data_IF_505353774084
#
_entry.id   IF_505353774084
#
_cell.length_a   1.000
_cell.length_b   1.000
_cell.length_c   1.000
_cell.angle_alpha   90.00
_cell.angle_beta   90.00
_cell.angle_gamma   90.00
#
_symmetry.space_group_name_H-M   'P 1'
#
loop_
_entity.id
_entity.type
_entity.pdbx_description
1 polymer ?
#
# COMPACT_ATOMS: atom_id res chain seq x y z
N UNK A 1 -7.15 25.23 -3.81
CA UNK A 1 -7.91 24.20 -4.27
C UNK A 1 -7.75 22.68 -3.48
N UNK A 2 -8.35 21.81 -3.61
CA UNK A 2 -7.97 20.56 -3.03
C UNK A 2 -7.12 20.01 -3.77
N UNK A 3 -6.45 19.13 -2.89
CA UNK A 3 -5.21 18.23 -4.21
C UNK A 3 -5.58 16.90 -3.80
N UNK A 4 -4.90 15.85 -4.20
CA UNK A 4 -5.36 14.64 -4.56
C UNK A 4 -6.76 14.10 -5.02
N UNK A 5 -6.98 13.03 -5.03
CA UNK A 5 -8.59 12.73 -5.29
C UNK A 5 -7.74 11.14 -6.48
N UNK A 6 -8.62 10.14 -6.13
CA UNK A 6 -8.48 8.67 -6.76
C UNK A 6 -8.52 9.15 -8.36
N UNK A 7 -9.23 10.26 -9.03
CA UNK A 7 -9.28 10.73 -10.02
C UNK A 7 -7.90 11.08 -10.33
N UNK A 8 -7.48 12.00 -10.35
CA UNK A 8 -6.19 12.75 -10.64
C UNK A 8 -5.40 11.49 -10.39
N UNK A 9 -5.21 10.80 -9.87
CA UNK A 9 -4.36 9.99 -9.65
C UNK A 9 -4.71 8.65 -10.46
N UNK A 10 -5.48 8.65 -10.59
CA UNK A 10 -5.27 7.19 -12.00
C UNK A 10 -5.33 8.17 -13.48
N UNK A 11 -5.08 9.29 -13.76
CA UNK A 11 -4.75 10.38 -14.92
C UNK A 11 -3.80 10.21 -14.92
N UNK A 12 -2.47 10.27 -13.58
CA UNK A 12 -1.37 10.17 -13.68
C UNK A 12 -0.38 8.76 -14.03
N UNK A 13 -1.35 8.10 -13.31
CA UNK A 13 -0.72 6.24 -13.29
C UNK A 13 -0.95 6.21 -15.17
N UNK A 14 -1.77 6.23 -15.67
CA UNK A 14 -2.37 5.95 -17.29
C UNK A 14 -1.20 6.63 -17.69
N UNK A 15 -0.69 8.10 -17.65
CA UNK A 15 0.35 8.84 -18.42
C UNK A 15 1.35 7.88 -18.61
N UNK A 16 1.82 7.76 -16.90
CA UNK A 16 3.72 7.14 -16.62
C UNK A 16 2.99 5.61 -17.32
N UNK A 17 2.20 5.12 -17.53
CA UNK A 17 2.12 3.69 -17.99
C UNK A 17 2.31 3.55 -19.52
N UNK A 18 1.71 4.48 -20.22
CA UNK A 18 1.90 5.53 -21.23
C UNK A 18 3.42 5.68 -21.83
N UNK A 19 4.19 5.98 -20.77
CA UNK A 19 5.27 6.64 -21.23
C UNK A 19 6.33 5.44 -21.51
N UNK A 20 6.53 4.22 -20.72
CA UNK A 20 7.19 3.20 -20.60
C UNK A 20 7.08 2.13 -21.15
N UNK A 21 7.87 1.83 -21.56
CA UNK A 21 7.80 -0.01 -21.68
C UNK A 21 7.87 -1.15 -21.05
N UNK A 22 8.63 -0.40 -19.59
CA UNK A 22 9.04 -1.00 -18.57
C UNK A 22 8.30 -1.17 -17.78
N UNK A 23 8.53 -2.68 -17.10
CA UNK A 23 7.63 -3.00 -16.00
C UNK A 23 7.16 -1.88 -15.12
N UNK A 24 6.04 -1.55 -14.63
CA UNK A 24 5.36 -0.57 -13.66
C UNK A 24 4.44 -1.87 -12.62
N UNK A 25 5.12 -1.60 -11.19
CA UNK A 25 4.06 -1.99 -9.95
C UNK A 25 4.22 -0.35 -9.64
N UNK A 26 2.47 -0.85 -9.14
CA UNK A 26 1.60 0.41 -8.59
C UNK A 26 1.22 0.11 -6.54
N UNK A 27 2.04 -0.14 -6.30
CA UNK A 27 2.16 -0.17 -4.44
C UNK A 27 1.54 0.90 -3.52
N UNK A 28 1.07 0.45 -2.47
CA UNK A 28 0.78 1.22 -1.29
C UNK A 28 1.13 0.62 0.09
N UNK A 29 1.38 1.72 0.96
CA UNK A 29 2.22 1.33 1.77
C UNK A 29 1.03 1.26 3.56
N UNK A 30 -0.34 1.73 2.67
CA UNK A 30 -1.42 1.54 4.16
C UNK A 30 -2.09 2.61 4.70
N UNK A 31 -2.93 2.62 5.29
CA UNK A 31 -3.62 3.74 5.85
C UNK A 31 -4.39 4.29 4.82
N UNK A 32 -4.86 3.50 3.59
CA UNK A 32 -5.57 4.52 2.46
C UNK A 32 -7.06 4.24 2.76
N UNK A 33 -7.62 3.41 3.20
CA UNK A 33 -9.21 2.96 3.10
C UNK A 33 -10.00 4.32 4.20
N UNK A 34 -9.48 5.09 4.75
CA UNK A 34 -10.70 5.62 5.78
C UNK A 34 -10.44 6.92 5.64
N UNK A 35 -9.72 7.76 4.57
CA UNK A 35 -9.10 9.37 5.18
C UNK A 35 -10.14 10.55 4.33
N UNK A 36 -11.04 10.03 4.02
CA UNK A 36 -12.31 10.89 3.35
C UNK A 36 -14.01 10.68 3.63
N UNK A 37 -14.88 11.20 3.85
CA UNK A 37 -16.63 11.17 4.43
C UNK A 37 -17.00 9.63 3.76
N UNK A 38 -17.19 10.04 2.29
CA UNK A 38 -17.21 8.79 1.05
C UNK A 38 -16.42 8.10 1.54
N UNK A 39 -15.30 7.46 1.91
CA UNK A 39 -14.86 6.13 2.19
C UNK A 39 -15.17 5.57 3.77
N UNK A 40 -15.21 6.56 4.59
CA UNK A 40 -16.01 6.20 5.78
C UNK A 40 -17.71 5.85 5.61
N UNK A 41 -17.80 6.01 5.06
CA UNK A 41 -19.47 6.10 4.77
C UNK A 41 -19.56 4.63 3.71
N UNK A 42 -18.97 4.30 3.03
CA UNK A 42 -18.59 3.54 1.85
C UNK A 42 -17.70 2.07 3.09
N UNK A 43 -17.38 2.30 3.90
CA UNK A 43 -16.63 1.33 4.67
C UNK A 43 -15.32 1.19 3.73
N UNK A 44 -14.85 1.79 2.85
CA UNK A 44 -13.38 1.73 2.32
C UNK A 44 -13.53 1.06 1.17
N UNK A 45 -15.35 0.67 0.68
CA UNK A 45 -15.49 -0.18 -0.69
C UNK A 45 -14.82 0.46 -2.03
N UNK A 46 -15.55 2.44 -1.94
CA UNK A 46 -14.92 3.29 -2.92
C UNK A 46 -13.67 3.44 -3.28
N UNK A 47 -12.50 3.53 -1.98
CA UNK A 47 -11.05 3.41 -2.14
C UNK A 47 -10.99 1.49 -3.34
N UNK A 48 -11.32 0.98 -2.74
CA UNK A 48 -11.09 -0.50 -3.43
C UNK A 48 -11.25 -0.87 -4.66
N UNK A 49 -12.22 -0.20 -4.81
CA UNK A 49 -13.23 -0.67 -6.10
C UNK A 49 -11.80 0.72 -6.99
N UNK A 50 -11.51 1.92 -6.47
CA UNK A 50 -11.36 2.77 -7.47
C UNK A 50 -9.20 2.18 -7.50
N UNK A 51 -8.79 1.93 -6.47
CA UNK A 51 -7.57 0.98 -6.31
C UNK A 51 -7.72 -0.14 -7.12
N UNK A 52 -8.57 -1.17 -7.61
CA UNK A 52 -8.67 -1.99 -8.05
C UNK A 52 -8.88 -1.54 -9.79
N UNK A 53 -9.29 -0.39 -10.47
CA UNK A 53 -9.89 -0.20 -11.94
C UNK A 53 -8.65 0.51 -11.86
N UNK A 54 -7.84 0.95 -10.92
CA UNK A 54 -6.25 1.78 -11.43
C UNK A 54 -5.26 0.47 -11.83
N UNK A 55 -5.53 -0.37 -11.01
CA UNK A 55 -4.68 -1.78 -11.14
C UNK A 55 -3.48 -2.01 -9.77
N UNK A 56 -3.55 -1.72 -9.15
CA UNK A 56 -2.97 -1.61 -8.00
C UNK A 56 -2.25 -2.94 -8.05
N UNK A 57 -0.98 -3.29 -7.63
CA UNK A 57 -0.26 -4.67 -8.02
C UNK A 57 -0.43 -4.86 -6.18
N UNK A 58 -0.22 -4.22 -5.19
CA UNK A 58 -0.61 -5.12 -3.62
C UNK A 58 -0.59 -3.73 -2.86
N UNK A 59 -1.17 -3.98 -2.06
CA UNK A 59 -1.00 -2.91 -0.45
C UNK A 59 -0.93 -3.37 1.21
N UNK A 60 0.03 -2.69 2.07
CA UNK A 60 -0.05 -2.81 2.69
C UNK A 60 -1.13 -2.57 4.20
N UNK A 61 -1.30 -3.42 5.31
CA UNK A 61 -1.93 -2.66 6.22
C UNK A 61 -1.29 -2.02 6.95
N UNK A 62 -2.25 -0.58 7.54
CA UNK A 62 -1.61 0.54 8.31
C UNK A 62 -3.02 0.78 9.43
N UNK A 63 -2.57 0.94 10.09
CA UNK A 63 -3.23 1.84 11.80
C UNK A 63 -4.83 2.11 11.26
N UNK A 64 -4.71 3.04 10.35
CA UNK A 64 -6.51 3.24 9.98
C UNK A 64 -7.19 2.86 8.86
N UNK A 65 -6.50 1.87 8.58
CA UNK A 65 -7.05 0.79 7.31
C UNK A 65 -8.09 -0.35 8.52
N UNK A 66 -7.65 -0.37 9.66
CA UNK A 66 -8.14 -1.10 10.94
C UNK A 66 -9.37 -0.04 11.69
N UNK A 67 -9.59 1.21 11.00
CA UNK A 67 -10.25 1.88 11.91
C UNK A 67 -11.65 1.51 11.56
N UNK A 68 -12.13 0.31 11.16
CA UNK A 68 -13.59 -0.25 11.47
C UNK A 68 -13.67 -1.46 12.25
N UNK A 69 -12.61 -2.04 12.13
CA UNK A 69 -12.08 -3.31 12.54
C UNK A 69 -11.73 -4.31 11.70
N UNK A 70 -11.19 -5.52 11.87
CA UNK A 70 -10.66 -6.78 11.51
C UNK A 70 -11.31 -6.91 10.57
N UNK A 71 -12.54 -7.20 11.00
CA UNK A 71 -13.56 -7.73 9.72
C UNK A 71 -13.93 -7.14 8.56
N UNK A 72 -14.25 -5.53 9.19
CA UNK A 72 -14.58 -4.90 7.70
C UNK A 72 -13.62 -5.08 6.70
N UNK A 73 -12.04 -5.05 7.15
CA UNK A 73 -10.75 -4.90 6.29
C UNK A 73 -10.72 -5.97 5.24
N UNK A 74 -11.04 -7.53 5.99
CA UNK A 74 -10.86 -8.88 5.71
C UNK A 74 -12.79 -8.50 4.52
N UNK A 75 -13.31 -8.08 4.38
CA UNK A 75 -14.47 -7.78 3.55
C UNK A 75 -13.86 -7.43 2.18
N UNK A 76 -13.56 -5.91 2.60
CA UNK A 76 -12.56 -5.17 1.65
C UNK A 76 -11.21 -6.01 0.94
N UNK A 77 -10.50 -6.71 1.29
CA UNK A 77 -9.44 -7.73 0.90
C UNK A 77 -10.30 -9.07 -0.03
N UNK A 78 -11.39 -9.28 0.31
CA UNK A 78 -12.07 -9.98 -0.63
C UNK A 78 -12.58 -9.39 -1.87
N UNK A 79 -12.82 -8.22 -1.84
CA UNK A 79 -13.55 -7.50 -3.11
C UNK A 79 -12.24 -6.72 -3.73
N UNK A 80 -11.20 -6.58 -3.34
CA UNK A 80 -9.58 -6.16 -3.78
C UNK A 80 -9.37 -6.93 -5.02
N UNK A 81 -8.94 -6.42 -6.03
CA UNK A 81 -8.50 -7.44 -7.22
C UNK A 81 -7.02 -7.95 -7.38
N UNK A 82 -6.11 -6.82 -6.05
CA UNK A 82 -4.98 -6.86 -5.69
C UNK A 82 -4.99 -7.39 -3.97
N UNK A 83 -3.48 -8.36 -3.57
CA UNK A 83 -3.65 -8.89 -2.45
C UNK A 83 -3.42 -7.53 -1.45
N UNK A 84 -4.13 -7.55 0.63
CA UNK A 84 -4.14 -6.87 0.88
C UNK A 84 -2.76 -7.67 2.06
N UNK A 85 -1.92 -6.95 2.28
CA UNK A 85 -0.53 -7.85 3.22
C UNK A 85 -0.11 -7.85 4.36
N UNK A 86 -0.21 -8.62 5.64
CA UNK A 86 0.56 -8.04 6.38
C UNK A 86 1.39 -9.54 6.82
N UNK A 87 2.79 -9.56 7.26
CA UNK A 87 2.95 -10.50 7.61
C UNK A 87 3.49 -10.71 9.18
N UNK A 88 3.08 -9.26 9.70
CA UNK A 88 3.03 -9.67 11.08
C UNK A 88 1.66 -9.08 11.96
N UNK A 89 0.55 -8.96 11.37
CA UNK A 89 -0.59 -8.95 12.24
C UNK A 89 -1.23 -10.39 12.15
N UNK A 90 -1.15 -11.23 13.14
CA UNK A 90 -1.72 -12.46 13.54
C UNK A 90 -3.07 -12.25 14.47
N UNK A 91 -3.48 -13.48 13.94
CA UNK A 91 -4.72 -13.88 15.08
C UNK A 91 -4.53 -13.80 16.54
N UNK A 92 -4.65 -13.03 17.62
CA UNK A 92 -4.34 -13.91 18.52
C UNK A 92 -4.28 -15.28 19.31
N UNK A 93 -5.50 -15.82 18.65
CA UNK A 93 -5.58 -17.02 19.33
C UNK A 93 -4.23 -18.11 18.73
N UNK A 94 -4.79 -18.07 16.86
CA UNK A 94 -4.55 -19.08 16.10
C UNK A 94 -2.79 -18.93 15.74
N UNK A 95 -2.47 -17.76 15.68
CA UNK A 95 -1.02 -17.21 15.73
C UNK A 95 -0.86 -17.19 14.42
N UNK A 96 -1.54 -17.02 13.25
CA UNK A 96 -1.97 -16.87 11.87
C UNK A 96 -1.75 -15.65 11.39
N UNK A 97 -1.18 -15.19 10.62
CA UNK A 97 -1.63 -14.15 9.72
C UNK A 97 -3.08 -13.83 9.47
N UNK A 98 -3.29 -12.81 9.64
CA UNK A 98 -4.70 -12.30 9.54
C UNK A 98 -4.77 -12.22 8.17
N UNK A 99 -3.64 -11.42 7.64
CA UNK A 99 -3.71 -11.43 5.86
C UNK A 99 -2.77 -12.09 4.91
N UNK A 100 -2.78 -11.94 3.67
CA UNK A 100 -1.54 -12.60 2.94
C UNK A 100 -0.47 -11.88 3.61
N UNK A 101 0.54 -12.90 3.68
CA UNK A 101 2.09 -12.34 4.24
C UNK A 101 2.75 -11.48 3.31
N UNK A 102 2.61 -12.30 2.04
CA UNK A 102 3.49 -11.76 1.07
C UNK A 102 2.52 -12.62 -0.39
N UNK A 103 3.13 -11.53 -1.47
CA UNK A 103 2.70 -11.88 -2.96
C UNK A 103 4.19 -11.97 -4.11
N UNK A 104 3.73 -13.15 -5.00
CA UNK A 104 4.65 -13.57 -5.79
C UNK A 104 4.06 -12.73 -7.14
N UNK A 105 4.73 -11.97 -7.85
CA UNK A 105 4.33 -11.63 -9.32
C UNK A 105 5.13 -11.68 -10.37
N UNK A 106 5.22 -11.84 -10.95
CA UNK A 106 5.93 -11.62 -12.19
C UNK A 106 5.87 -10.23 -13.23
N UNK A 107 6.77 -9.55 -13.62
CA UNK A 107 6.71 -8.66 -14.82
C UNK A 107 7.49 -8.14 -15.24
N UNK A 108 7.14 -7.97 -17.14
CA UNK A 108 8.78 -8.01 -18.08
C UNK A 108 10.06 -9.12 -17.56
N UNK A 109 9.41 -10.28 -16.69
CA UNK A 109 10.19 -11.51 -16.75
C UNK A 109 11.51 -11.18 -15.34
N UNK A 110 10.90 -10.18 -14.97
CA UNK A 110 11.55 -10.20 -13.45
C UNK A 110 10.17 -10.47 -12.31
N UNK A 111 10.96 -11.13 -11.48
CA UNK A 111 9.80 -12.19 -10.44
C UNK A 111 10.08 -11.47 -9.02
N UNK A 112 8.90 -10.66 -8.62
CA UNK A 112 9.00 -10.14 -7.21
C UNK A 112 8.42 -10.63 -6.32
N UNK A 113 9.28 -10.57 -5.20
CA UNK A 113 8.42 -10.72 -3.63
C UNK A 113 7.82 -9.47 -3.31
N UNK A 114 6.59 -9.32 -2.74
CA UNK A 114 5.97 -8.27 -1.95
C UNK A 114 5.50 -8.60 -0.60
N UNK A 115 6.29 -7.87 0.53
CA UNK A 115 6.14 -8.68 1.63
C UNK A 115 4.93 -7.26 2.17
N UNK A 116 4.29 -7.60 2.89
CA UNK A 116 3.38 -6.10 4.04
C UNK A 116 4.13 -6.50 5.52
N UNK A 117 4.06 -5.29 5.96
CA UNK A 117 4.82 -4.92 7.52
C UNK A 117 3.50 -4.23 8.04
N UNK A 118 2.90 -4.35 9.03
CA UNK A 118 2.02 -3.28 10.03
C UNK A 118 2.71 -3.49 11.51
N UNK A 119 2.53 -1.89 11.61
CA UNK A 119 3.17 -1.26 12.51
C UNK A 119 2.18 -1.52 14.22
N UNK A 120 3.11 -1.63 15.44
CA UNK A 120 2.33 -1.96 16.34
C UNK A 120 1.16 -1.13 16.33
N UNK A 121 0.87 -0.16 16.29
CA UNK A 121 -0.27 0.90 16.83
C UNK A 121 -1.18 0.62 16.06
N UNK A 122 -0.91 -0.13 15.07
CA UNK A 122 -2.07 -0.78 14.56
C UNK A 122 -3.41 -1.85 15.49
N UNK A 123 -2.59 -1.78 16.89
CA UNK A 123 -3.46 -2.48 17.48
C UNK A 123 -4.55 -1.36 18.52
N UNK A 124 -3.92 -0.47 18.55
CA UNK A 124 -5.07 1.15 19.06
C UNK A 124 -6.16 1.24 18.02
N UNK A 125 -6.23 0.35 17.21
CA UNK A 125 -8.18 0.57 16.36
C UNK A 125 -8.69 -0.02 17.12
N UNK A 126 -10.09 0.52 16.99
CA UNK A 126 -10.87 0.05 18.07
C UNK A 126 -11.45 -1.94 17.77
N UNK A 127 -11.29 -2.55 18.69
CA UNK A 127 -11.78 -3.91 18.78
C UNK A 127 -9.94 -4.80 18.08
N UNK A 128 -9.81 -3.87 17.78
CA UNK A 128 -8.70 -5.17 17.20
C UNK A 128 -7.54 -6.06 17.89
N UNK A 129 -7.18 -4.94 19.69
CA UNK A 129 -6.46 -5.50 20.30
C UNK A 129 -6.73 -7.24 20.78
N UNK A 130 -8.38 -7.58 20.77
CA UNK A 130 -9.07 -8.72 20.92
C UNK A 130 -9.11 -9.86 20.15
N UNK A 131 -8.68 -9.47 19.22
CA UNK A 131 -9.06 -10.29 17.70
C UNK A 131 -6.95 -10.38 17.10
N UNK A 132 -6.60 -9.94 17.38
CA UNK A 132 -5.16 -9.57 16.99
C UNK A 132 -3.96 -9.27 17.73
N UNK A 133 -3.00 -9.62 17.15
CA UNK A 133 -1.11 -9.32 17.88
C UNK A 133 -0.87 -9.09 16.69
N UNK A 134 0.38 -7.77 16.62
CA UNK A 134 1.42 -7.29 16.18
C UNK A 134 2.88 -8.28 16.40
N UNK A 135 3.14 -9.20 15.99
CA UNK A 135 4.53 -9.45 16.07
C UNK A 135 5.94 -8.62 15.79
N UNK A 136 6.85 -8.81 16.16
CA UNK A 136 7.77 -7.96 15.60
C UNK A 136 8.33 -8.02 14.37
N UNK A 137 8.47 -7.01 13.87
CA UNK A 137 8.61 -6.77 12.32
C UNK A 137 9.92 -7.19 11.69
N UNK A 138 11.04 -7.54 12.25
CA UNK A 138 12.19 -7.69 11.84
C UNK A 138 12.34 -9.45 12.56
N UNK A 139 11.98 -9.97 13.02
CA UNK A 139 11.98 -11.39 13.18
C UNK A 139 11.21 -11.87 12.34
N UNK A 140 10.12 -11.26 11.68
CA UNK A 140 8.69 -11.92 11.10
C UNK A 140 8.78 -11.71 9.51
N UNK A 141 9.96 -10.46 9.19
CA UNK A 141 9.97 -10.41 7.98
C UNK A 141 11.23 -11.45 7.56
N UNK A 142 12.52 -11.12 7.98
CA UNK A 142 13.56 -12.81 8.47
C UNK A 142 13.20 -14.10 8.52
N UNK A 143 11.59 -14.28 8.99
CA UNK A 143 11.19 -15.86 8.58
C UNK A 143 10.82 -15.64 7.29
N UNK A 144 10.21 -14.66 6.38
CA UNK A 144 9.50 -15.25 5.34
C UNK A 144 10.80 -15.12 4.30
N UNK A 145 11.80 -14.07 4.44
CA UNK A 145 12.45 -13.69 3.95
C UNK A 145 13.69 -15.20 3.64
N UNK A 146 13.36 -16.02 4.60
CA UNK A 146 13.79 -17.62 4.78
C UNK A 146 13.07 -18.67 3.45
N UNK A 147 11.68 -18.04 3.83
CA UNK A 147 10.76 -18.85 2.71
C UNK A 147 11.00 -18.70 1.10
N UNK A 148 11.39 -17.52 1.11
CA UNK A 148 11.26 -16.75 0.12
C UNK A 148 12.42 -17.03 -0.78
N UNK A 149 13.51 -17.50 -0.35
CA UNK A 149 14.51 -17.62 -0.81
C UNK A 149 15.14 -18.36 -2.64
N UNK A 150 15.17 -17.61 -3.17
CA UNK A 150 15.91 -17.93 -4.73
C UNK A 150 13.99 -18.16 -5.17
N UNK A 151 12.81 -17.25 -4.32
CA UNK A 151 11.89 -17.81 -5.73
C UNK A 151 11.51 -16.04 -6.63
N UNK A 152 12.31 -15.03 -6.02
CA UNK A 152 11.89 -14.31 -6.42
C UNK A 152 13.64 -13.23 -6.86
N UNK A 153 13.46 -12.17 -7.64
CA UNK A 153 14.74 -11.86 -8.24
C UNK A 153 15.19 -10.32 -7.32
N UNK A 154 13.99 -9.90 -7.13
CA UNK A 154 13.56 -8.81 -5.83
C UNK A 154 12.43 -8.64 -5.25
N UNK A 155 13.33 -8.11 -4.19
CA UNK A 155 12.06 -8.81 -2.79
C UNK A 155 11.99 -6.44 -2.13
N UNK A 156 10.57 -6.87 -2.21
CA UNK A 156 10.00 -5.25 -2.03
C UNK A 156 9.38 -4.93 -0.56
N UNK A 157 9.40 -4.49 0.62
CA UNK A 157 8.75 -4.82 1.56
C UNK A 157 7.64 -3.40 1.37
N UNK A 158 6.61 -3.90 1.48
CA UNK A 158 5.36 -2.79 2.01
C UNK A 158 5.19 -2.32 3.66
N UNK A 159 5.93 -0.99 3.80
CA UNK A 159 6.04 -0.98 4.93
C UNK A 159 5.23 0.16 5.76
N UNK A 160 4.20 0.04 6.82
CA UNK A 160 3.75 0.80 7.62
C UNK A 160 4.71 1.28 8.73
N UNK A 161 5.65 0.62 9.43
CA UNK A 161 6.73 1.22 10.11
C UNK A 161 6.74 3.02 10.74
N UNK A 162 7.12 3.60 9.55
CA UNK A 162 7.63 4.97 9.24
C UNK A 162 9.45 4.78 8.85
N UNK A 163 9.51 6.15 8.58
CA UNK A 163 10.79 6.23 7.94
C UNK A 163 11.89 5.48 9.09
N UNK A 164 11.63 5.88 10.61
CA UNK A 164 12.92 5.02 11.59
C UNK A 164 13.04 3.58 11.35
N UNK A 165 11.16 3.20 11.73
CA UNK A 165 11.08 1.65 11.31
C UNK A 165 12.08 0.89 10.47
N UNK A 166 11.73 1.65 9.37
CA UNK A 166 12.08 1.18 7.56
C UNK A 166 14.00 1.38 7.84
N UNK A 167 14.59 2.13 8.53
CA UNK A 167 15.92 2.31 8.18
C UNK A 167 16.04 1.11 9.64
N UNK A 168 15.45 0.48 10.54
CA UNK A 168 16.14 -0.38 11.58
C UNK A 168 15.84 -1.76 10.63
N UNK A 169 14.60 -2.06 10.13
CA UNK A 169 14.21 -3.08 8.77
C UNK A 169 15.83 -3.34 7.95
N UNK A 170 16.00 -2.45 7.26
CA UNK A 170 17.25 -2.46 6.31
C UNK A 170 17.91 -2.54 6.94
N UNK A 171 18.85 -2.05 8.07
CA UNK A 171 19.53 -2.25 8.35
C UNK A 171 19.77 -3.65 9.22
N UNK A 172 18.63 -4.77 9.90
CA UNK A 172 19.09 -5.75 10.51
C UNK A 172 18.86 -6.61 9.16
N UNK A 173 18.24 -6.71 7.75
CA UNK A 173 17.75 -7.07 6.75
C UNK A 173 18.21 -6.97 5.58
N UNK A 174 19.49 -7.15 4.94
CA UNK A 174 20.16 -5.98 3.91
C UNK A 174 19.47 -7.06 2.60
N UNK A 175 18.86 -7.81 2.94
CA UNK A 175 18.42 -9.06 1.62
C UNK A 175 17.46 -8.08 1.24
N UNK A 176 16.80 -6.85 1.80
CA UNK A 176 15.45 -5.91 1.22
C UNK A 176 16.02 -5.25 0.32
N UNK A 177 15.56 -5.52 -1.12
CA UNK A 177 15.96 -4.55 -2.29
C UNK A 177 15.45 -3.37 -2.25
N UNK A 178 13.82 -3.13 -1.69
CA UNK A 178 13.34 -1.88 -1.42
C UNK A 178 12.55 -2.25 -0.24
N UNK A 179 12.18 -1.31 0.14
CA UNK A 179 11.26 -0.44 1.08
C UNK A 179 10.44 0.67 0.64
N UNK A 180 8.83 0.97 0.44
CA UNK A 180 7.96 1.50 0.01
C UNK A 180 7.32 1.36 1.64
N UNK A 181 7.77 2.79 2.08
CA UNK A 181 7.14 3.04 3.38
C UNK A 181 5.81 3.82 3.44
N UNK A 182 5.39 3.98 4.42
CA UNK A 182 4.03 5.00 5.10
C UNK A 182 4.31 5.37 6.40
N UNK A 183 2.92 6.22 6.73
CA UNK A 183 3.07 6.52 8.13
C UNK A 183 3.96 7.54 8.70
N UNK A 184 4.97 8.06 8.57
CA UNK A 184 5.83 9.25 8.85
C UNK A 184 5.63 10.77 8.13
N UNK A 185 4.16 10.39 7.32
CA UNK A 185 4.22 11.53 6.34
C UNK A 185 4.98 12.24 5.50
N UNK A 186 5.73 11.65 5.51
CA UNK A 186 6.85 12.27 4.45
C UNK A 186 6.98 12.42 3.04
N UNK A 187 7.32 13.94 2.42
CA UNK A 187 7.54 13.31 0.80
C UNK A 187 9.17 13.66 0.73
N UNK A 188 9.43 12.21 0.24
CA UNK A 188 11.08 12.05 0.03
C UNK A 188 11.05 12.27 -1.56
N UNK A 189 11.73 13.71 -1.72
CA UNK A 189 12.17 13.60 -3.29
C UNK A 189 13.44 12.89 -3.49
N UNK A 190 14.34 12.74 -3.28
CA UNK A 190 15.17 11.33 -3.12
C UNK A 190 15.12 10.21 -1.89
N UNK A 191 15.25 9.04 -2.54
CA UNK A 191 15.61 7.80 -1.64
C UNK A 191 16.33 7.85 -0.68
N UNK A 192 16.34 7.11 0.92
CA UNK A 192 17.19 6.65 1.22
C UNK A 192 17.61 5.81 1.11
N UNK A 193 18.96 5.33 1.29
CA UNK A 193 20.18 4.46 1.07
C UNK A 193 20.30 3.42 2.31
N UNK A 194 20.18 2.33 2.92
CA UNK A 194 20.39 1.29 3.97
C UNK A 194 21.62 0.41 3.50
N UNK A 195 22.80 0.72 3.50
CA UNK A 195 23.54 -0.84 2.99
C UNK A 195 23.08 -0.75 1.18
N UNK A 196 22.69 -1.87 0.40
CA UNK A 196 21.70 -1.81 -0.51
C UNK A 196 20.52 -1.42 -0.33
N UNK A 197 19.90 -1.39 0.54
CA UNK A 197 18.25 -1.22 0.62
C UNK A 197 17.69 0.33 0.38
N UNK A 198 16.68 0.38 -0.63
CA UNK A 198 16.37 1.51 -1.49
C UNK A 198 15.37 1.93 -0.28
N UNK A 199 15.15 2.80 0.18
CA UNK A 199 13.53 3.41 1.19
C UNK A 199 13.13 4.72 0.83
N UNK A 200 11.95 4.28 -0.39
CA UNK A 200 11.03 5.73 -0.30
C UNK A 200 10.06 5.42 0.47
N UNK A 201 9.24 7.04 0.32
CA UNK A 201 8.05 7.23 0.79
C UNK A 201 7.45 8.27 0.22
N UNK A 202 6.32 9.00 0.25
CA UNK A 202 5.34 9.44 -0.38
C UNK A 202 4.25 10.48 0.27
N UNK A 203 4.70 11.07 1.35
CA UNK A 203 3.85 11.95 1.66
C UNK A 203 2.27 11.07 2.15
N UNK A 204 1.64 11.78 2.53
CA UNK A 204 -0.24 12.04 3.00
C UNK A 204 -1.49 11.83 2.58
N UNK A 205 -2.86 11.70 2.75
CA UNK A 205 -3.84 11.89 2.36
C UNK A 205 -3.80 12.20 0.82
N UNK A 206 -3.12 11.20 -0.27
CA UNK A 206 -3.68 10.95 -0.92
C UNK A 206 -3.47 12.03 -2.33
N UNK A 207 -2.11 13.36 -1.53
CA UNK A 207 -2.00 14.33 -2.86
C UNK A 207 -0.62 14.37 -3.53
N UNK A 208 -0.16 13.05 -2.91
CA UNK A 208 1.10 12.94 -3.55
C UNK A 208 1.05 11.57 -4.72
N UNK A 209 2.33 11.32 -5.55
CA UNK A 209 2.45 9.79 -6.22
C UNK A 209 3.60 9.96 -6.33
N UNK A 210 4.39 8.83 -6.17
CA UNK A 210 6.08 8.97 -6.07
C UNK A 210 5.97 8.03 -7.19
N UNK A 211 7.00 8.08 -7.94
CA UNK A 211 7.63 7.59 -8.88
C UNK A 211 9.01 7.14 -8.66
N UNK A 212 9.34 5.88 -8.52
CA UNK A 212 10.31 5.41 -8.01
C UNK A 212 10.81 4.49 -10.00
N UNK A 213 11.87 5.13 -10.29
CA UNK A 213 12.82 4.28 -11.46
C UNK A 213 13.91 3.47 -10.83
N UNK A 214 14.55 2.79 -11.05
CA UNK A 214 15.52 1.72 -10.87
C UNK A 214 16.14 1.13 -12.19
N UNK A 215 17.11 0.43 -11.89
CA UNK A 215 17.73 -0.37 -12.79
C UNK A 215 17.74 -1.75 -12.26
N UNK A 216 18.19 -3.35 -12.80
CA UNK A 216 18.83 -4.26 -12.26
C UNK A 216 19.84 -4.60 -13.00
N UNK A 217 21.08 -4.55 -11.93
CA UNK A 217 22.31 -4.94 -12.39
C UNK A 217 22.41 -6.75 -12.96
N UNK A 218 23.11 -7.40 -13.44
CA UNK A 218 23.46 -9.00 -13.88
C UNK A 218 22.91 -9.89 -12.37
N UNK A 219 23.07 -9.17 -11.37
CA UNK A 219 23.01 -10.08 -10.27
C UNK A 219 21.26 -9.87 -10.14
N UNK A 220 20.46 -9.20 -10.51
CA UNK A 220 19.30 -8.62 -10.19
C UNK A 220 19.09 -7.30 -8.80
N UNK A 221 20.05 -7.03 -8.64
CA UNK A 221 20.46 -6.16 -7.47
C UNK A 221 19.98 -4.80 -8.55
N UNK A 222 19.01 -4.03 -7.25
CA UNK A 222 18.56 -2.81 -7.78
C UNK A 222 19.84 -1.72 -7.49
N UNK A 223 19.81 -1.20 -8.70
CA UNK A 223 21.00 0.36 -9.03
C UNK A 223 19.87 1.66 -9.59
N UNK A 224 20.91 2.69 -9.10
CA UNK A 224 20.62 3.96 -9.70
C UNK A 224 18.74 4.18 -9.65
N UNK A 225 18.61 4.17 -8.08
CA UNK A 225 17.08 4.60 -7.53
C UNK A 225 16.71 6.12 -8.39
N UNK A 226 16.07 6.33 -8.90
CA UNK A 226 15.55 8.00 -9.70
C UNK A 226 14.11 8.13 -8.65
N UNK A 227 13.86 9.22 -8.30
CA UNK A 227 12.53 9.44 -7.04
C UNK A 227 12.08 10.59 -8.03
N UNK A 228 10.96 10.49 -8.65
CA UNK A 228 9.98 11.87 -8.85
C UNK A 228 8.58 12.02 -7.98
N UNK A 229 8.57 12.99 -7.49
CA UNK A 229 7.53 13.23 -6.66
C UNK A 229 6.92 14.30 -7.81
N UNK A 230 5.17 13.51 -7.66
CA UNK A 230 4.22 13.92 -8.70
C UNK A 230 3.11 14.71 -7.60
N UNK A 231 2.48 16.06 -7.57
CA UNK A 231 2.19 16.66 -6.53
C UNK A 231 0.21 16.56 -7.45
N UNK A 232 -0.47 15.86 -6.83
CA UNK A 232 -1.78 15.32 -7.14
C UNK A 232 -2.88 16.94 -7.11
N UNK A 233 -2.26 17.99 -7.59
CA UNK A 233 -2.72 19.24 -7.87
C UNK A 233 -4.36 19.64 -8.73
N UNK A 234 -4.77 20.74 -8.35
CA UNK A 234 -5.90 21.28 -9.42
C UNK A 234 -5.71 21.17 -10.60
N UNK A 235 -4.20 21.34 -11.14
CA UNK A 235 -4.06 21.59 -12.82
C UNK A 235 -3.86 19.70 -13.68
N UNK A 236 -4.03 18.88 -12.48
CA UNK A 236 -4.27 17.91 -12.93
C UNK A 236 -5.21 17.33 -13.27
N UNK A 237 -6.11 16.77 -14.78
CA UNK A 237 -7.34 16.70 -14.99
C UNK A 237 -7.67 15.54 -14.15
N UNK A 238 -9.16 15.04 -13.90
CA UNK A 238 -9.89 14.42 -13.66
C UNK A 238 -9.87 12.90 -14.48
N UNK A 239 -10.11 12.05 -14.19
CA UNK A 239 -9.96 10.89 -14.79
C UNK A 239 -11.43 10.31 -15.16
N UNK A 240 -11.94 10.13 -16.23
CA UNK A 240 -13.53 9.87 -16.34
C UNK A 240 -14.50 9.25 -15.79
N UNK A 241 -13.58 7.84 -15.68
CA UNK A 241 -14.15 6.41 -15.22
C UNK A 241 -13.87 6.97 -13.44
N UNK A 242 -12.68 7.14 -12.96
CA UNK A 242 -12.43 7.02 -11.67
C UNK A 242 -13.52 8.33 -11.27
N UNK A 243 -13.52 9.58 -11.43
CA UNK A 243 -14.44 10.60 -11.73
C UNK A 243 -16.09 9.53 -11.37
N UNK A 244 -16.46 9.52 -12.16
CA UNK A 244 -17.87 8.87 -12.47
C UNK A 244 -18.10 7.84 -11.41
N UNK A 245 -17.48 6.60 -11.32
CA UNK A 245 -16.66 5.93 -9.70
C UNK A 245 -17.45 6.44 -8.57
N UNK A 246 -16.46 7.81 -8.44
CA UNK A 246 -16.95 8.59 -7.10
C UNK A 246 -17.84 8.88 -6.64
N UNK A 247 -18.10 9.62 -7.68
CA UNK A 247 -19.99 10.22 -8.13
C UNK A 247 -20.97 9.11 -7.72
N UNK A 248 -20.85 8.16 -8.24
CA UNK A 248 -22.05 7.18 -8.54
C UNK A 248 -21.98 6.49 -6.52
N UNK A 249 -20.68 6.24 -6.17
CA UNK A 249 -21.17 6.25 -4.58
C UNK A 249 -21.39 7.18 -3.70
N UNK A 250 -21.35 8.87 -4.22
CA UNK A 250 -21.74 9.94 -3.57
C UNK A 250 -23.47 10.12 -3.44
N UNK A 251 -23.46 10.12 -4.63
CA UNK A 251 -25.34 9.65 -4.82
C UNK A 251 -25.95 8.32 -4.26
N UNK A 252 -25.25 7.48 -4.11
CA UNK A 252 -25.77 6.07 -3.03
C UNK A 252 -25.93 6.56 -1.74
N UNK A 253 -24.85 7.51 -1.20
CA UNK A 253 -24.41 7.68 -0.12
C UNK A 253 -25.94 9.31 0.59
N UNK A 254 -26.00 9.77 -0.71
CA UNK A 254 -26.46 11.11 -0.61
C UNK A 254 -27.72 11.00 -0.11
N UNK A 255 -28.69 9.77 -1.12
CA UNK A 255 -30.21 8.97 -0.45
C UNK A 255 -30.72 8.92 0.86
N UNK A 256 -31.35 9.73 1.56
CA UNK A 256 -32.02 9.03 2.82
C UNK A 256 -32.32 7.97 2.78
N UNK A 257 -31.56 6.87 4.01
CA UNK A 257 -31.81 5.59 4.15
C UNK A 257 -33.25 5.74 4.63
N UNK A 258 -34.03 4.89 3.21
CA UNK A 258 -35.36 4.45 3.45
C UNK A 258 -35.99 3.36 3.90
N UNK A 259 -35.07 3.00 5.18
CA UNK A 259 -35.59 1.73 6.37
C UNK A 259 -37.18 2.08 6.93
N UNK A 260 -37.95 1.53 6.77
CA UNK A 260 -38.64 1.58 7.95
C UNK A 260 -38.35 1.23 9.13
N UNK A 261 -38.67 2.06 10.19
CA UNK A 261 -38.21 1.63 11.49
C UNK A 261 -39.46 0.91 11.70
N UNK A 262 -38.81 -0.47 12.47
CA UNK A 262 -39.26 -1.64 12.76
C UNK A 262 -39.27 -1.34 14.63
#
# INVERSE_FOLDING_TARGET
>A
MPKGGVARRATKIRAIRSETQNPVLLLDAGDTLFGQMLALQSEGRVIIEAMSAMGYDAMAVGQMDLAKGVDVLLARAKEARFPILSCNLVNAQEQKPIFQPYALLERGGVRFALLGVTEPAALEAPGVRDVAQVLDPVATVKKYLAELKGQSDVLIVLSHLGVEGDRALAQALPEIDLIVGGKSRRVMSAPDIVGSTVITQMGYDGEWLGRLDVTLDAQGQVRDPQSTVIELGPDVADDAELKALADSHKERFAQPTTEPAK
#
